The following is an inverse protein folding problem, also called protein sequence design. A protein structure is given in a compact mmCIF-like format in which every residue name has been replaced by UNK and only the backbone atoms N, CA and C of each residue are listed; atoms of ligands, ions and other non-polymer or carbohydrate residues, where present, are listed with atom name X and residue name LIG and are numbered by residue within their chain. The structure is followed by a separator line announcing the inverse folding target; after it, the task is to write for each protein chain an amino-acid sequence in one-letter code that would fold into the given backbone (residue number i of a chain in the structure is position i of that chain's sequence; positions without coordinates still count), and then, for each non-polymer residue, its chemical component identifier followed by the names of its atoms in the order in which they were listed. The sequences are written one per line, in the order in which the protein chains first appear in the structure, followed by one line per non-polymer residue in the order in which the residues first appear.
data_IF_288624977110
#
_entry.id   IF_288624977110
#
_cell.length_a   1.000
_cell.length_b   1.000
_cell.length_c   1.000
_cell.angle_alpha   90.00
_cell.angle_beta   90.00
_cell.angle_gamma   90.00
#
_symmetry.space_group_name_H-M   'P 1'
#
loop_
_entity.id
_entity.type
_entity.pdbx_description
1 polymer ?
#
# COMPACT_ATOMS: atom_id res chain seq x y z
N UNK A 1 -4.73 5.44 36.45
CA UNK A 1 -4.14 4.39 36.23
C UNK A 1 -5.02 3.29 35.39
N UNK A 2 -6.54 3.47 35.56
CA UNK A 2 -7.10 2.65 34.74
C UNK A 2 -7.74 3.33 33.51
N UNK A 3 -7.83 4.10 33.40
CA UNK A 3 -7.95 5.26 32.39
C UNK A 3 -6.84 5.35 31.06
N UNK A 4 -5.82 4.73 31.92
CA UNK A 4 -4.52 4.44 31.12
C UNK A 4 -4.69 3.59 29.83
N UNK A 5 -4.73 2.28 30.94
CA UNK A 5 -5.07 0.79 30.61
C UNK A 5 -6.28 0.84 29.18
N UNK A 6 -6.85 1.76 29.72
CA UNK A 6 -8.12 1.11 28.71
C UNK A 6 -8.11 2.22 27.28
N UNK A 7 -7.17 3.26 27.34
CA UNK A 7 -6.77 3.82 26.36
C UNK A 7 -5.99 2.80 25.87
N UNK A 8 -5.02 2.37 26.09
CA UNK A 8 -3.64 1.39 25.29
C UNK A 8 -4.53 0.83 24.58
N UNK A 9 -5.86 -0.15 25.33
CA UNK A 9 -6.37 -1.31 24.55
C UNK A 9 -7.20 -0.84 23.51
N UNK A 10 -7.48 0.21 23.86
CA UNK A 10 -8.43 0.91 22.81
C UNK A 10 -7.88 1.13 21.28
N UNK A 11 -7.03 1.80 21.82
CA UNK A 11 -5.78 2.33 20.67
C UNK A 11 -5.25 1.04 19.88
N UNK A 12 -5.00 0.49 20.57
CA UNK A 12 -4.90 -1.00 19.25
C UNK A 12 -5.25 -1.65 18.88
N UNK A 13 -6.91 -1.60 19.14
CA UNK A 13 -8.16 -2.23 18.74
C UNK A 13 -8.41 -1.19 17.35
N UNK A 14 -8.15 -0.22 17.49
CA UNK A 14 -9.19 0.73 16.38
C UNK A 14 -7.70 0.54 15.60
N UNK A 15 -6.27 0.64 15.89
CA UNK A 15 -5.60 0.50 15.03
C UNK A 15 -5.89 -1.24 14.21
N UNK A 16 -5.64 -2.22 14.17
CA UNK A 16 -6.50 -2.87 14.06
C UNK A 16 -7.66 -3.01 13.13
N UNK A 17 -8.16 -2.48 13.47
CA UNK A 17 -9.76 -2.23 12.98
C UNK A 17 -9.43 -1.11 11.76
N UNK A 18 -8.52 0.06 11.73
CA UNK A 18 -7.95 0.75 10.77
C UNK A 18 -7.39 -0.42 9.38
N UNK A 19 -6.18 -1.11 9.99
CA UNK A 19 -5.71 -1.98 9.11
C UNK A 19 -6.46 -3.11 8.27
N UNK A 20 -7.64 -3.75 9.44
CA UNK A 20 -8.95 -4.53 8.18
C UNK A 20 -9.43 -3.86 7.19
N UNK A 21 -9.88 -2.33 7.63
CA UNK A 21 -10.56 -1.85 6.88
C UNK A 21 -9.70 -1.64 5.35
N UNK A 22 -8.20 -1.23 5.91
CA UNK A 22 -7.16 -0.38 4.23
C UNK A 22 -7.27 -1.60 4.02
N UNK A 23 -6.82 -2.86 4.68
CA UNK A 23 -6.44 -4.32 3.76
C UNK A 23 -8.09 -4.70 2.91
N UNK A 24 -9.16 -4.45 3.46
CA UNK A 24 -10.66 -4.82 2.37
C UNK A 24 -10.82 -4.11 1.10
N UNK A 25 -10.19 -2.55 1.75
CA UNK A 25 -10.31 -1.46 0.39
C UNK A 25 -9.38 -1.94 -0.59
N UNK A 26 -8.42 -2.46 -0.32
CA UNK A 26 -7.03 -2.31 -1.14
C UNK A 26 -7.25 -3.78 -1.61
N UNK A 27 -7.75 -5.19 -1.59
CA UNK A 27 -8.10 -6.08 -1.99
C UNK A 27 -9.34 -5.92 -2.72
N UNK A 28 -10.12 -5.11 -2.12
CA UNK A 28 -11.12 -5.02 -3.21
C UNK A 28 -11.08 -4.58 -4.51
N UNK A 29 -10.11 -2.91 -4.53
CA UNK A 29 -9.90 -2.56 -5.55
C UNK A 29 -8.15 -2.94 -6.74
N UNK A 30 -7.81 -3.62 -5.85
CA UNK A 30 -6.43 -4.17 -6.43
C UNK A 30 -6.10 -5.39 -5.62
N UNK A 31 -7.98 -6.37 -6.92
CA UNK A 31 -7.26 -7.96 -6.63
C UNK A 31 -5.96 -8.49 -7.16
N UNK A 32 -5.29 -7.88 -7.76
CA UNK A 32 -3.86 -8.62 -8.47
C UNK A 32 -3.09 -8.68 -7.35
N UNK A 33 -3.25 -8.00 -6.13
CA UNK A 33 -2.78 -8.61 -5.26
C UNK A 33 -2.56 -10.30 -4.69
N UNK A 34 -3.69 -10.48 -5.02
CA UNK A 34 -3.38 -12.07 -4.88
C UNK A 34 -3.43 -12.83 -6.10
N UNK A 35 -2.96 -12.61 -7.19
CA UNK A 35 -2.18 -12.80 -8.22
C UNK A 35 -0.89 -12.70 -7.99
N UNK A 36 -0.20 -11.43 -7.52
CA UNK A 36 0.85 -11.40 -7.02
C UNK A 36 1.46 -12.16 -6.22
N UNK A 37 0.57 -12.52 -4.72
CA UNK A 37 1.44 -13.72 -3.66
C UNK A 37 1.77 -14.76 -4.74
N UNK A 38 0.42 -15.66 -5.00
CA UNK A 38 0.61 -16.82 -6.03
C UNK A 38 1.56 -16.94 -6.85
N UNK A 39 1.99 -15.59 -7.27
CA UNK A 39 2.81 -15.62 -8.30
C UNK A 39 4.19 -15.74 -7.91
N UNK A 40 4.27 -15.43 -6.24
CA UNK A 40 5.82 -14.80 -5.77
C UNK A 40 5.89 -16.42 -4.84
N UNK A 41 4.67 -17.27 -4.04
CA UNK A 41 5.00 -18.18 -4.14
C UNK A 41 5.20 -19.40 -4.80
N UNK A 42 4.37 -19.39 -6.42
CA UNK A 42 4.91 -20.67 -7.13
C UNK A 42 6.70 -20.06 -7.38
N UNK A 43 7.15 -18.91 -7.90
CA UNK A 43 8.45 -18.50 -8.50
C UNK A 43 9.48 -18.93 -7.65
N UNK A 44 9.13 -18.59 -5.67
CA UNK A 44 10.37 -19.20 -5.30
C UNK A 44 10.25 -20.39 -4.43
N UNK A 45 9.18 -21.45 -4.96
CA UNK A 45 9.04 -22.63 -4.10
C UNK A 45 9.01 -22.12 -3.09
N UNK A 46 7.88 -21.66 -2.49
CA UNK A 46 7.78 -21.27 -0.92
C UNK A 46 8.30 -20.85 -0.17
N UNK A 47 9.73 -20.06 -0.78
CA UNK A 47 10.47 -19.63 -0.14
C UNK A 47 10.56 -18.03 0.47
N UNK A 48 9.71 -17.86 -0.27
CA UNK A 48 9.44 -15.92 -0.44
C UNK A 48 7.68 -16.13 -0.03
N UNK A 49 7.28 -14.85 0.32
CA UNK A 49 5.86 -14.39 0.37
C UNK A 49 5.84 -13.19 0.04
N UNK A 50 4.43 -12.79 -0.32
CA UNK A 50 3.99 -11.60 -0.27
C UNK A 50 3.78 -11.13 1.03
N UNK A 51 4.19 -9.87 1.18
CA UNK A 51 3.94 -8.92 2.39
C UNK A 51 3.31 -7.63 2.30
N UNK A 52 2.20 -7.09 3.37
CA UNK A 52 1.87 -5.65 3.41
C UNK A 52 2.31 -5.09 4.56
N UNK A 53 2.89 -3.74 4.34
CA UNK A 53 3.52 -2.98 5.77
C UNK A 53 2.61 -1.83 5.39
N UNK A 54 1.63 -1.60 6.64
CA UNK A 54 0.98 -0.35 6.90
C UNK A 54 1.23 0.69 7.59
N UNK A 55 1.40 1.86 7.40
CA UNK A 55 1.81 3.45 7.61
C UNK A 55 0.28 4.33 8.11
N UNK A 56 0.06 3.22 8.98
CA UNK A 56 -1.50 4.54 10.22
C UNK A 56 -1.04 6.58 9.91
N UNK A 57 -0.29 6.21 9.81
CA UNK A 57 0.05 8.04 9.55
C UNK A 57 0.02 8.57 8.65
N UNK A 58 -1.30 9.30 8.12
CA UNK A 58 -2.25 9.90 7.38
C UNK A 58 -0.51 10.54 6.74
N UNK A 59 -0.87 11.23 5.49
CA UNK A 59 -0.33 12.31 4.52
C UNK A 59 -1.18 13.00 3.64
N UNK A 60 -0.75 14.15 3.48
CA UNK A 60 -1.39 14.57 3.17
C UNK A 60 -0.62 14.33 1.05
N UNK A 61 -2.00 14.36 0.73
CA UNK A 61 -1.36 13.87 -1.27
C UNK A 61 -1.87 14.59 -2.30
N UNK A 62 -0.53 15.05 -2.98
CA UNK A 62 -0.65 15.48 -4.85
C UNK A 62 -0.24 14.79 -5.44
N UNK A 63 -1.42 15.34 -6.33
CA UNK A 63 -0.79 14.55 -8.04
C UNK A 63 0.25 14.54 -8.41
N UNK A 64 1.17 15.08 -8.05
CA UNK A 64 2.20 15.13 -8.59
C UNK A 64 3.63 15.61 -7.48
N UNK A 65 3.39 15.22 -6.35
CA UNK A 65 4.41 15.66 -5.11
C UNK A 65 4.81 16.98 -5.10
N UNK A 66 4.80 17.99 -6.19
CA UNK A 66 4.98 19.24 -5.84
C UNK A 66 3.97 20.03 -5.35
N UNK A 67 2.63 19.64 -4.85
CA UNK A 67 1.33 20.42 -4.50
C UNK A 67 0.76 21.03 -5.58
N UNK A 68 0.59 20.81 -7.03
CA UNK A 68 -0.27 21.11 -7.64
C UNK A 68 -1.51 20.69 -8.05
N UNK A 69 -1.92 19.68 -7.13
CA UNK A 69 -3.61 18.87 -7.69
C UNK A 69 -3.40 18.25 -6.02
N UNK A 70 -4.42 18.67 -4.87
CA UNK A 70 -4.63 18.19 -3.65
C UNK A 70 -5.38 17.37 -3.88
N UNK A 71 -4.80 16.01 -3.72
CA UNK A 71 -6.41 14.49 -3.26
C UNK A 71 -6.65 14.18 -2.55
N UNK A 72 -6.01 14.83 -1.16
CA UNK A 72 -6.87 14.15 0.29
C UNK A 72 -5.59 13.39 0.84
N UNK A 73 -6.35 13.22 2.08
CA UNK A 73 -5.43 12.74 3.51
C UNK A 73 -5.75 11.34 2.64
N UNK A 74 -4.43 9.98 2.95
CA UNK A 74 -3.85 8.59 3.05
C UNK A 74 -3.72 7.97 3.62
N UNK A 75 -4.04 7.24 4.13
CA UNK A 75 -3.17 5.61 4.56
C UNK A 75 -1.84 5.37 3.38
N UNK A 76 -0.82 4.75 3.70
CA UNK A 76 0.30 4.35 2.55
C UNK A 76 0.08 2.81 2.71
N UNK A 77 0.44 1.79 2.28
CA UNK A 77 0.80 0.65 1.80
C UNK A 77 1.81 0.10 1.06
N UNK A 78 2.53 -0.36 1.66
CA UNK A 78 4.07 -0.78 0.81
C UNK A 78 3.30 -2.05 0.54
N UNK A 79 3.74 -2.81 -0.68
CA UNK A 79 3.75 -4.63 -0.94
C UNK A 79 4.90 -4.86 -1.29
N UNK A 80 5.55 -6.18 -0.54
CA UNK A 80 7.17 -6.13 -0.94
C UNK A 80 7.25 -8.13 -0.96
N UNK A 81 7.95 -8.30 -1.90
CA UNK A 81 8.32 -9.78 -1.45
C UNK A 81 9.58 -10.05 -0.36
N UNK A 82 9.01 -10.76 0.62
CA UNK A 82 9.89 -10.95 1.87
C UNK A 82 10.74 -12.56 1.51
N UNK A 83 11.60 -12.47 1.81
CA UNK A 83 12.83 -13.60 1.55
C UNK A 83 13.72 -13.77 3.04
N UNK A 84 14.35 -15.02 3.30
CA UNK A 84 14.90 -15.18 4.32
C UNK A 84 15.90 -13.93 4.81
N UNK A 85 16.99 -13.90 3.90
CA UNK A 85 17.78 -12.64 3.56
C UNK A 85 17.34 -11.33 3.25
N UNK A 86 16.63 -11.15 2.90
CA UNK A 86 16.16 -9.89 2.34
C UNK A 86 14.64 -9.48 1.58
N UNK A 87 14.38 -8.35 0.89
CA UNK A 87 13.30 -7.71 0.60
C UNK A 87 12.86 -7.14 -1.05
N UNK A 88 12.11 -7.11 -1.53
CA UNK A 88 11.73 -6.92 -2.92
C UNK A 88 10.34 -6.31 -2.21
N UNK A 89 11.08 -4.76 -3.38
CA UNK A 89 9.75 -3.46 -3.24
C UNK A 89 8.68 -4.10 -4.47
N UNK A 90 7.86 -4.15 -4.53
CA UNK A 90 6.67 -4.51 -5.70
C UNK A 90 6.00 -3.01 -5.70
N UNK A 91 5.27 -2.97 -4.86
CA UNK A 91 4.27 -1.34 -5.04
C UNK A 91 4.08 -0.88 -3.76
N UNK A 92 3.75 0.53 -3.74
CA UNK A 92 3.02 1.61 -3.00
C UNK A 92 1.77 1.78 -3.03
N UNK A 93 0.96 1.74 -2.32
CA UNK A 93 -0.39 2.11 -2.40
C UNK A 93 -1.40 3.21 -1.26
N UNK A 94 -1.44 4.36 -1.88
CA UNK A 94 -2.67 5.40 -1.34
C UNK A 94 -3.91 4.57 -0.65
N UNK A 95 -4.48 4.69 0.27
CA UNK A 95 -5.79 4.21 0.52
C UNK A 95 -6.33 5.31 1.18
N UNK A 96 -7.34 5.73 1.20
CA UNK A 96 -8.32 7.27 1.52
C UNK A 96 -8.71 7.02 3.14
N UNK A 97 -8.72 8.05 3.75
CA UNK A 97 -9.42 8.10 4.86
C UNK A 97 -10.43 7.59 5.43
N UNK A 98 -11.38 7.75 4.20
CA UNK A 98 -12.66 7.39 4.32
C UNK A 98 -12.52 5.68 3.52
N UNK A 99 -11.59 5.26 3.06
CA UNK A 99 -11.49 3.62 2.61
C UNK A 99 -12.55 3.38 1.10
N UNK A 100 -12.32 4.65 0.39
CA UNK A 100 -13.21 4.55 -0.66
C UNK A 100 -12.47 4.73 -1.93
N UNK A 101 -11.38 5.11 -1.62
CA UNK A 101 -10.27 5.29 -3.04
C UNK A 101 -9.11 4.91 -2.82
N UNK A 102 -8.01 4.29 -3.96
CA UNK A 102 -6.84 3.65 -4.00
C UNK A 102 -6.36 4.23 -4.87
N UNK A 103 -4.90 4.70 -4.59
CA UNK A 103 -4.50 5.24 -5.72
C UNK A 103 -3.01 4.74 -5.37
N UNK A 104 -1.54 4.80 -6.43
CA UNK A 104 -1.14 4.21 -6.65
C UNK A 104 -0.11 5.14 -6.44
N UNK A 105 1.43 5.10 -6.11
CA UNK A 105 2.62 5.99 -6.10
C UNK A 105 3.80 5.50 -6.70
N UNK A 106 3.89 6.44 -7.41
CA UNK A 106 5.14 6.23 -8.13
C UNK A 106 6.74 6.12 -7.51
N UNK A 107 7.23 5.38 -7.61
CA UNK A 107 8.54 5.09 -6.32
C UNK A 107 10.04 5.37 -7.26
N UNK A 108 9.85 5.08 -8.46
CA UNK A 108 10.91 5.09 -9.23
C UNK A 108 11.57 6.51 -9.37
N UNK A 109 10.86 7.58 -9.45
CA UNK A 109 11.24 8.77 -9.31
C UNK A 109 12.72 8.85 -8.14
N UNK A 110 12.75 8.88 -7.00
CA UNK A 110 13.80 8.81 -6.02
C UNK A 110 14.02 10.30 -5.48
N UNK A 111 13.58 10.88 -6.28
CA UNK A 111 14.09 12.69 -5.89
C UNK A 111 12.94 13.09 -5.10
N UNK A 112 12.81 13.79 -3.63
CA UNK A 112 11.72 13.56 -2.70
C UNK A 112 10.31 14.16 -3.56
N UNK A 113 10.80 15.15 -4.59
CA UNK A 113 9.71 16.17 -5.37
C UNK A 113 9.00 16.07 -6.28
N UNK A 114 9.53 14.65 -6.75
CA UNK A 114 9.34 13.77 -8.25
C UNK A 114 8.45 12.38 -8.13
N UNK A 115 8.14 12.24 -7.16
CA UNK A 115 6.87 11.30 -7.46
C UNK A 115 5.75 11.42 -7.78
N UNK A 116 5.21 10.66 -8.79
CA UNK A 116 3.97 11.00 -9.79
C UNK A 116 3.01 9.95 -8.40
N UNK A 117 2.00 10.48 -8.41
CA UNK A 117 0.49 9.73 -7.60
C UNK A 117 -0.64 9.34 -9.00
N UNK A 118 -0.73 7.85 -9.40
CA UNK A 118 -1.27 7.91 -10.59
C UNK A 118 -2.71 7.25 -9.99
N UNK A 119 -3.47 7.08 -10.22
CA UNK A 119 -5.20 6.59 -9.85
C UNK A 119 -4.79 5.29 -10.76
N UNK A 120 -5.84 3.75 -10.46
CA UNK A 120 -5.14 2.58 -10.67
C UNK A 120 -5.62 2.36 -11.94
N UNK A 121 -6.56 2.91 -13.09
CA UNK A 121 -6.74 3.21 -14.12
C UNK A 121 -5.38 3.70 -14.96
N UNK A 122 -5.05 4.68 -14.24
CA UNK A 122 -3.47 5.22 -15.08
C UNK A 122 -2.75 4.17 -15.17
N UNK A 123 -2.51 3.79 -13.42
CA UNK A 123 -1.33 2.89 -13.47
C UNK A 123 -1.48 1.23 -14.05
N UNK A 124 -2.55 1.23 -14.09
CA UNK A 124 -2.76 -0.35 -14.83
C UNK A 124 -2.42 -0.14 -16.42
N UNK A 125 -2.50 0.89 -17.25
CA UNK A 125 -2.20 1.55 -18.50
C UNK A 125 -0.92 1.79 -18.58
N UNK A 126 -0.16 1.86 -17.78
CA UNK A 126 1.36 2.37 -17.26
C UNK A 126 2.50 1.20 -17.70
N UNK A 127 4.00 1.70 -18.10
CA UNK A 127 4.53 0.84 -18.13
C UNK A 127 5.22 0.59 -17.00
N UNK A 128 4.63 0.77 -15.87
CA UNK A 128 5.09 0.50 -14.29
C UNK A 128 4.06 -0.85 -13.92
N UNK A 129 3.05 -0.80 -14.58
CA UNK A 129 2.38 -2.20 -13.99
C UNK A 129 2.91 -3.63 -14.43
N UNK A 130 3.07 -4.62 -12.94
CA UNK A 130 4.21 -5.65 -13.15
C UNK A 130 3.21 -6.33 -14.34
N UNK A 131 4.16 -7.02 -15.11
CA UNK A 131 3.91 -8.50 -15.81
C UNK A 131 4.33 -9.79 -15.13
N UNK A 132 3.21 -10.67 -14.96
CA UNK A 132 3.46 -11.72 -14.56
C UNK A 132 3.93 -12.28 -15.14
N UNK A 133 4.08 -11.98 -16.65
CA UNK A 133 4.29 -13.05 -17.78
C UNK A 133 5.69 -14.20 -17.37
N UNK A 134 6.06 -15.40 -17.89
CA UNK A 134 7.26 -16.32 -17.84
C UNK A 134 7.91 -15.96 -18.94
#
# INVERSE_FOLDING_TARGET
AFGEAEECTQNAKTREDTIVKISDCLSEQVPEIDDWAAYVDLKSDGQAYLYQTYDLETEEVYKDGAGSEYLGEYYSVHVSEMWEDHSVSWSTFYVSVNFDKVLWKDMVGLADSEFEVYTLEEWRNSSYYPSLDD
#
